data_IF_919796480202
#
_entry.id   IF_919796480202
#
_cell.length_a   1.000
_cell.length_b   1.000
_cell.length_c   1.000
_cell.angle_alpha   90.00
_cell.angle_beta   90.00
_cell.angle_gamma   90.00
#
_symmetry.space_group_name_H-M   'P 1'
#
loop_
_entity.id
_entity.type
_entity.pdbx_description
1 polymer ?
#
# COMPACT_ATOMS: atom_id res chain seq x y z
N UNK A 1 -11.35 8.97 -17.33
CA UNK A 1 -10.85 9.73 -16.13
C UNK A 1 -11.88 8.90 -15.09
N UNK A 2 -13.13 8.64 -15.25
CA UNK A 2 -13.60 8.14 -14.09
C UNK A 2 -13.87 6.80 -13.55
N UNK A 3 -13.38 6.25 -14.11
CA UNK A 3 -12.83 4.60 -13.47
C UNK A 3 -11.95 4.42 -13.15
N UNK A 4 -10.76 5.69 -13.19
CA UNK A 4 -9.50 5.80 -12.45
C UNK A 4 -9.62 6.02 -11.37
N UNK A 5 -10.48 6.95 -11.12
CA UNK A 5 -11.26 7.41 -9.87
C UNK A 5 -11.79 6.57 -8.99
N UNK A 6 -12.86 5.48 -9.35
CA UNK A 6 -13.13 4.89 -8.88
C UNK A 6 -12.84 3.90 -8.41
N UNK A 7 -11.90 3.10 -9.42
CA UNK A 7 -10.86 2.14 -8.78
C UNK A 7 -10.06 2.94 -7.71
N UNK A 8 -9.21 3.92 -7.35
CA UNK A 8 -8.81 4.59 -6.18
C UNK A 8 -9.78 4.66 -5.18
N UNK A 9 -10.51 5.01 -5.72
CA UNK A 9 -11.52 5.01 -4.45
C UNK A 9 -11.95 3.56 -3.81
N UNK A 10 -12.37 2.68 -4.28
CA UNK A 10 -12.13 1.46 -3.94
C UNK A 10 -11.02 0.87 -3.55
N UNK A 11 -10.33 0.77 -3.92
CA UNK A 11 -8.60 0.58 -3.42
C UNK A 11 -8.27 1.33 -1.62
N UNK A 12 -8.57 2.71 -1.99
CA UNK A 12 -8.90 3.31 -0.66
C UNK A 12 -9.33 2.80 0.50
N UNK A 13 -10.38 2.60 -0.10
CA UNK A 13 -11.53 2.08 0.94
C UNK A 13 -10.98 0.66 1.15
N UNK A 14 -11.05 0.03 0.92
CA UNK A 14 -10.36 -1.30 0.99
C UNK A 14 -8.86 -1.09 1.74
N UNK A 15 -8.33 -0.41 1.88
CA UNK A 15 -7.25 -0.60 2.60
C UNK A 15 -7.09 -0.12 3.62
N UNK A 16 -7.93 1.09 3.69
CA UNK A 16 -8.49 1.69 5.04
C UNK A 16 -8.92 0.99 5.80
N UNK A 17 -10.46 0.27 5.18
CA UNK A 17 -10.88 -0.89 6.33
C UNK A 17 -9.95 -2.11 6.91
N UNK A 18 -9.05 -2.43 6.22
CA UNK A 18 -8.40 -3.67 6.29
C UNK A 18 -7.07 -2.80 7.49
N UNK A 19 -6.77 -1.60 7.40
CA UNK A 19 -5.93 -0.49 8.10
C UNK A 19 -6.53 -0.84 9.39
N UNK A 20 -7.84 -0.27 9.47
CA UNK A 20 -8.60 -0.12 10.38
C UNK A 20 -8.83 -1.48 11.56
N UNK A 21 -9.50 -2.58 11.00
CA UNK A 21 -9.05 -3.71 11.14
C UNK A 21 -8.57 -4.42 11.72
N UNK A 22 -7.02 -4.71 11.14
CA UNK A 22 -5.85 -4.60 11.69
C UNK A 22 -5.56 -3.94 12.83
N UNK A 23 -5.19 -2.60 12.86
CA UNK A 23 -4.66 -1.95 13.72
C UNK A 23 -5.10 -1.44 15.35
N UNK A 24 -6.72 -1.02 15.04
CA UNK A 24 -7.48 -0.82 15.61
C UNK A 24 -8.24 -2.32 16.55
N UNK A 25 -8.35 -3.48 15.79
CA UNK A 25 -9.27 -4.02 16.59
C UNK A 25 -8.11 -5.34 16.77
N UNK A 26 -7.10 -5.84 15.96
CA UNK A 26 -6.71 -7.21 16.10
C UNK A 26 -5.18 -6.63 16.61
N UNK A 27 -4.49 -5.44 17.27
CA UNK A 27 -2.98 -5.44 17.15
C UNK A 27 -3.18 -4.18 17.83
N UNK A 28 -4.24 -3.48 18.32
CA UNK A 28 -3.55 -2.80 19.55
C UNK A 28 -3.35 -2.79 20.16
N UNK A 29 -3.59 -3.77 21.38
CA UNK A 29 -3.00 -4.10 22.34
C UNK A 29 -1.61 -4.56 22.13
N UNK A 30 -0.63 -4.79 21.03
CA UNK A 30 0.61 -4.94 21.08
C UNK A 30 1.45 -3.42 20.75
N UNK A 31 0.97 -2.72 20.32
CA UNK A 31 1.36 -1.42 20.40
C UNK A 31 1.31 -0.50 21.74
N UNK A 32 -0.56 -0.89 22.44
CA UNK A 32 0.02 -0.60 23.30
C UNK A 32 0.98 -0.81 24.68
N UNK A 33 0.98 -2.31 24.94
CA UNK A 33 2.21 -2.51 25.69
C UNK A 33 3.58 -2.55 25.34
N UNK A 34 3.77 -2.46 24.38
CA UNK A 34 4.97 -1.72 23.60
C UNK A 34 5.09 -0.54 23.71
N UNK A 35 4.71 0.51 23.64
CA UNK A 35 4.47 1.90 24.18
C UNK A 35 4.89 1.74 25.69
N UNK A 36 4.22 1.15 26.31
CA UNK A 36 4.17 0.86 27.80
C UNK A 36 5.21 0.91 28.39
N UNK A 37 5.98 -0.52 27.58
CA UNK A 37 7.49 -0.93 28.25
C UNK A 37 8.33 -0.08 27.78
N UNK A 38 7.82 1.12 26.87
CA UNK A 38 9.14 2.26 26.61
C UNK A 38 8.77 3.57 27.60
N UNK A 39 8.38 2.90 28.54
CA UNK A 39 7.64 4.59 29.36
C UNK A 39 6.88 5.75 28.50
N UNK A 40 6.53 5.31 27.36
CA UNK A 40 5.64 6.24 26.42
C UNK A 40 4.09 5.67 26.21
N UNK A 41 3.47 6.93 25.95
CA UNK A 41 1.96 6.60 25.87
C UNK A 41 1.87 5.77 24.26
N UNK A 42 0.73 5.31 23.70
CA UNK A 42 0.44 4.75 22.61
C UNK A 42 -0.25 5.95 21.88
N UNK A 43 -0.50 6.82 20.74
CA UNK A 43 -0.82 7.88 20.16
C UNK A 43 -2.15 7.30 19.58
N UNK A 44 -2.90 6.89 20.14
CA UNK A 44 -4.53 6.60 19.81
C UNK A 44 -4.95 7.38 19.83
N UNK A 45 -5.28 8.90 19.66
CA UNK A 45 -5.69 9.72 19.05
C UNK A 45 -6.80 9.61 17.77
N UNK A 46 -7.97 10.44 17.81
CA UNK A 46 -8.54 10.43 16.35
C UNK A 46 -8.21 11.03 15.38
N UNK A 47 -7.23 11.65 15.66
CA UNK A 47 -6.48 12.77 14.41
C UNK A 47 -4.90 11.38 14.21
N UNK A 48 -4.94 10.57 14.98
CA UNK A 48 -3.53 9.43 14.32
C UNK A 48 -4.45 8.58 13.86
N UNK A 49 -6.12 8.41 13.80
CA UNK A 49 -6.40 7.29 12.80
C UNK A 49 -6.52 8.33 11.64
N UNK A 50 -6.88 9.55 11.59
CA UNK A 50 -7.23 10.22 10.01
C UNK A 50 -5.91 10.15 9.32
N UNK A 51 -4.60 10.07 9.77
CA UNK A 51 -3.53 10.00 9.37
C UNK A 51 -3.33 8.55 8.49
N UNK A 52 -3.64 7.83 9.15
CA UNK A 52 -3.46 6.55 8.75
C UNK A 52 -4.57 6.20 7.48
N UNK A 53 -5.83 7.00 7.62
CA UNK A 53 -6.48 6.95 6.47
C UNK A 53 -5.61 7.51 5.52
N UNK A 54 -5.73 8.82 5.83
CA UNK A 54 -4.56 9.65 4.52
C UNK A 54 -3.69 8.84 3.73
N UNK A 55 -2.49 8.11 4.53
CA UNK A 55 -1.55 6.80 4.16
C UNK A 55 -2.17 5.46 3.22
N UNK A 56 -3.49 5.27 3.91
CA UNK A 56 -4.36 4.02 3.42
C UNK A 56 -4.65 4.93 1.72
N UNK A 57 -5.25 5.76 1.68
CA UNK A 57 -5.22 6.28 0.00
C UNK A 57 -4.34 6.91 -0.59
N UNK A 58 -2.59 7.18 0.00
CA UNK A 58 -2.01 7.71 -0.92
C UNK A 58 -1.30 6.06 -1.18
N UNK A 59 -1.20 5.44 -0.60
CA UNK A 59 -0.82 3.59 -0.72
C UNK A 59 -2.05 3.17 -1.88
N UNK A 60 -3.48 3.61 -2.40
CA UNK A 60 -4.07 3.28 -3.01
C UNK A 60 -3.64 3.96 -4.51
N UNK A 61 -3.43 4.83 -4.61
CA UNK A 61 -2.80 5.87 -5.30
C UNK A 61 -1.46 5.34 -5.95
N UNK A 62 -0.42 4.83 -5.54
CA UNK A 62 0.86 4.30 -5.64
C UNK A 62 0.36 2.99 -6.67
N UNK A 63 -0.63 2.13 -5.63
CA UNK A 63 -1.11 0.67 -6.64
C UNK A 63 -1.77 1.08 -7.74
N UNK A 64 -2.33 1.99 -7.82
CA UNK A 64 -3.25 2.47 -9.24
C UNK A 64 -2.25 2.87 -9.98
N UNK A 65 -1.37 3.81 -9.76
CA UNK A 65 -0.18 4.04 -10.34
C UNK A 65 0.72 2.98 -11.04
N UNK A 66 1.10 2.39 -10.31
CA UNK A 66 2.03 0.55 -10.83
C UNK A 66 1.42 -0.24 -11.50
N UNK A 67 -0.24 -0.39 -10.92
CA UNK A 67 -1.16 -1.33 -12.12
C UNK A 67 -1.30 -0.69 -13.47
N UNK A 68 -0.69 0.66 -14.35
CA UNK A 68 -0.70 0.93 -15.23
C UNK A 68 0.76 0.81 -16.02
N UNK A 69 1.66 0.18 -15.37
CA UNK A 69 3.33 0.18 -15.67
C UNK A 69 3.61 -1.44 -15.02
N UNK A 70 3.31 -1.57 -14.28
CA UNK A 70 3.94 -3.21 -13.71
C UNK A 70 2.79 -4.59 -13.88
N UNK A 71 3.32 -5.41 -13.94
CA UNK A 71 2.32 -6.62 -14.03
C UNK A 71 1.88 -7.21 -12.57
N UNK A 72 0.79 -8.04 -12.50
CA UNK A 72 0.31 -8.41 -10.87
C UNK A 72 1.26 -8.34 -10.16
N UNK A 73 2.16 -9.74 -9.48
CA UNK A 73 3.34 -9.90 -9.08
C UNK A 73 4.31 -9.05 -8.58
N UNK A 74 4.89 -8.17 -9.62
CA UNK A 74 5.49 -6.87 -9.56
C UNK A 74 4.88 -5.82 -8.87
N UNK A 75 3.61 -5.71 -8.70
CA UNK A 75 2.83 -4.34 -8.30
C UNK A 75 2.95 -4.74 -6.82
N UNK A 76 2.39 -6.06 -6.39
CA UNK A 76 2.19 -6.47 -5.40
C UNK A 76 3.57 -6.50 -4.15
N UNK A 77 4.79 -6.96 -4.76
CA UNK A 77 6.10 -6.69 -4.23
C UNK A 77 6.47 -5.54 -4.12
N UNK A 78 6.36 -4.73 -5.29
CA UNK A 78 7.11 -3.31 -4.64
C UNK A 78 5.98 -2.39 -4.15
N UNK A 79 4.37 -2.36 -3.99
CA UNK A 79 3.36 -1.72 -3.31
C UNK A 79 3.57 -2.36 -1.63
N UNK A 80 3.82 -3.47 -1.43
CA UNK A 80 4.03 -4.10 -0.28
C UNK A 80 5.21 -3.56 0.46
N UNK A 81 6.54 -3.79 -0.21
CA UNK A 81 7.87 -3.10 0.05
C UNK A 81 7.56 -1.50 0.39
N UNK A 82 7.54 -0.56 -1.00
CA UNK A 82 7.18 0.65 0.32
C UNK A 82 6.11 0.87 1.52
N UNK A 83 4.99 0.27 1.26
CA UNK A 83 3.91 0.85 2.14
C UNK A 83 4.32 0.44 3.47
N UNK A 84 4.80 -1.06 3.68
CA UNK A 84 4.84 -1.75 5.13
C UNK A 84 6.13 -2.17 5.37
N UNK A 85 7.19 -2.99 4.61
CA UNK A 85 8.75 -3.37 4.70
C UNK A 85 9.51 -2.16 5.34
N UNK A 86 9.17 -0.92 4.57
CA UNK A 86 10.33 0.07 4.60
C UNK A 86 9.95 0.72 5.46
N UNK A 87 8.32 0.94 6.23
CA UNK A 87 8.10 1.78 7.40
C UNK A 87 8.66 0.66 8.17
N UNK A 88 8.30 -0.91 8.89
CA UNK A 88 9.00 -1.15 9.69
C UNK A 88 10.13 -1.69 9.45
N UNK A 89 11.12 -1.09 8.55
CA UNK A 89 12.09 -1.52 8.95
C UNK A 89 13.25 -0.03 9.82
N UNK A 90 12.55 1.14 9.39
CA UNK A 90 12.32 2.71 9.89
C UNK A 90 12.33 2.24 11.72
N UNK A 91 11.01 1.72 12.23
CA UNK A 91 10.00 1.70 13.41
C UNK A 91 11.09 0.61 14.10
N UNK A 92 11.10 -0.52 13.82
CA UNK A 92 12.34 -1.24 14.35
C UNK A 92 13.53 -1.32 14.54
N UNK A 93 14.40 -0.30 13.83
CA UNK A 93 15.27 0.54 13.67
C UNK A 93 15.06 1.33 15.36
N UNK A 94 14.10 2.05 15.40
CA UNK A 94 13.80 3.19 16.86
C UNK A 94 13.19 2.37 17.72
N UNK A 95 13.33 0.76 17.63
CA UNK A 95 13.20 -0.49 18.53
C UNK A 95 10.85 0.20 19.32
N UNK A 96 10.06 0.55 18.74
CA UNK A 96 8.91 0.77 18.44
C UNK A 96 8.21 0.37 18.08
N UNK A 97 8.51 -0.89 17.02
CA UNK A 97 7.80 -2.34 16.48
C UNK A 97 7.47 -3.27 17.54
N UNK A 98 6.66 -3.19 17.88
CA UNK A 98 6.14 -4.80 18.47
C UNK A 98 5.86 -6.09 17.03
N UNK A 99 7.37 -6.82 17.54
CA UNK A 99 7.79 -8.09 16.38
C UNK A 99 7.05 -8.90 16.69
N UNK A 100 6.36 -9.41 17.59
CA UNK A 100 5.55 -10.91 17.95
C UNK A 100 3.79 -10.18 16.75
N UNK A 101 4.03 -8.88 16.35
CA UNK A 101 2.90 -8.74 14.95
C UNK A 101 3.25 -9.03 14.16
N UNK A 102 4.03 -9.32 13.94
CA UNK A 102 4.62 -9.12 12.21
C UNK A 102 4.05 -10.89 11.82
N UNK A 103 3.73 -11.78 12.54
CA UNK A 103 3.59 -13.05 12.55
C UNK A 103 2.09 -13.25 11.81
N UNK A 104 1.39 -11.76 12.12
CA UNK A 104 -0.08 -12.08 11.84
C UNK A 104 -0.21 -10.78 10.84
N UNK A 105 0.92 -9.74 10.89
CA UNK A 105 0.62 -8.64 10.12
C UNK A 105 0.93 -8.89 8.42
N UNK A 106 2.30 -9.90 8.66
CA UNK A 106 2.49 -10.30 7.53
C UNK A 106 1.80 -10.66 6.34
N UNK A 107 1.08 -11.65 6.57
CA UNK A 107 -0.15 -12.56 5.82
C UNK A 107 -1.26 -11.76 5.50
N UNK A 108 -1.87 -11.31 6.37
CA UNK A 108 -2.94 -9.40 6.47
C UNK A 108 -2.37 -8.47 5.10
N UNK A 109 -1.47 -8.36 5.59
CA UNK A 109 -1.09 -7.27 4.63
C UNK A 109 -0.77 -7.56 3.25
N UNK A 110 -0.54 -8.76 3.26
CA UNK A 110 0.23 -9.05 1.91
C UNK A 110 -1.04 -9.31 1.12
N UNK A 111 -2.36 -10.63 1.74
CA UNK A 111 -3.95 -10.24 1.51
C UNK A 111 -4.49 -8.87 1.01
N UNK A 112 -4.14 -7.66 1.50
CA UNK A 112 -4.52 -6.56 1.97
C UNK A 112 -4.02 -5.76 0.03
N UNK A 113 -3.11 -6.04 0.10
CA UNK A 113 -2.03 -5.70 -1.41
C UNK A 113 -2.29 -6.33 -2.25
N UNK A 114 -2.49 -7.72 -2.43
CA UNK A 114 -3.02 -8.38 -3.70
C UNK A 114 -4.58 -7.69 -3.76
N UNK A 115 -5.45 -7.69 -2.53
CA UNK A 115 -6.68 -7.69 -3.43
C UNK A 115 -6.85 -6.21 -3.39
N UNK A 116 -6.15 -5.09 -2.89
CA UNK A 116 -5.68 -4.16 -3.68
C UNK A 116 -5.54 -3.58 -5.18
N UNK A 117 -4.39 -4.80 -5.62
CA UNK A 117 -3.97 -5.00 -7.05
C UNK A 117 -5.21 -5.54 -8.14
N UNK A 118 -6.03 -6.30 -7.39
CA UNK A 118 -6.93 -7.13 -8.05
C UNK A 118 -8.12 -6.39 -8.07
N UNK A 119 -8.83 -5.37 -7.25
CA UNK A 119 -9.47 -4.45 -7.54
C UNK A 119 -8.72 -2.94 -8.92
N UNK A 120 -7.64 -3.14 -8.55
CA UNK A 120 -7.14 -2.15 -9.61
C UNK A 120 -6.92 -3.00 -11.10
N UNK A 121 -6.84 -4.08 -10.89
CA UNK A 121 -6.78 -4.97 -12.38
C UNK A 121 -8.31 -4.88 -12.80
N UNK A 122 -9.07 -5.37 -11.99
CA UNK A 122 -10.89 -5.64 -12.55
C UNK A 122 -11.39 -4.64 -13.09
N UNK A 123 -11.73 -2.91 -12.41
CA UNK A 123 -11.53 -1.77 -13.07
C UNK A 123 -10.41 -1.03 -13.91
N UNK A 124 -9.74 -1.31 -13.82
CA UNK A 124 -8.68 -0.66 -14.68
C UNK A 124 -8.29 -1.50 -15.83
N UNK A 125 -9.27 -1.44 -16.86
CA UNK A 125 -8.93 -1.62 -18.22
C UNK A 125 -7.73 -0.53 -19.08
N UNK A 126 -6.90 -0.30 -17.99
CA UNK A 126 -5.33 0.28 -18.66
C UNK A 126 -4.91 -0.61 -19.75
N UNK A 127 -5.46 -0.74 -21.05
CA UNK A 127 -4.96 -0.95 -21.96
C UNK A 127 -3.28 0.07 -21.79
N UNK A 128 -2.19 -1.02 -21.72
CA UNK A 128 -0.41 -0.46 -21.80
C UNK A 128 -0.31 -0.36 -23.07
N UNK A 129 -0.83 0.82 -23.89
CA UNK A 129 -0.40 1.26 -24.99
C UNK A 129 0.01 2.74 -25.25
N UNK A 130 -0.28 3.72 -24.36
CA UNK A 130 0.71 4.10 -24.18
C UNK A 130 2.23 4.81 -24.31
N UNK A 131 2.49 3.61 -23.42
CA UNK A 131 3.89 3.73 -23.33
C UNK A 131 4.53 2.79 -24.35
N UNK A 132 3.99 1.64 -24.70
CA UNK A 132 4.47 1.15 -26.37
C UNK A 132 4.85 1.63 -27.17
N UNK A 133 3.83 2.70 -27.32
CA UNK A 133 3.77 3.55 -28.85
C UNK A 133 5.05 4.80 -28.72
N UNK A 134 5.20 5.49 -27.38
CA UNK A 134 6.35 6.06 -26.88
C UNK A 134 7.63 5.34 -27.20
N UNK A 135 7.89 4.27 -26.80
CA UNK A 135 9.04 3.18 -26.91
C UNK A 135 9.15 2.76 -28.26
N UNK A 136 8.08 2.52 -29.25
CA UNK A 136 8.41 2.31 -30.73
C UNK A 136 8.47 3.67 -31.89
N UNK A 137 8.00 4.85 -31.19
CA UNK A 137 8.43 5.92 -32.03
C UNK A 137 10.31 5.84 -31.94
N UNK A 138 10.93 5.81 -30.07
CA UNK A 138 12.15 6.17 -30.61
C UNK A 138 13.13 4.92 -30.71
N UNK A 139 12.30 4.29 -30.66
CA UNK A 139 12.99 2.20 -31.86
C UNK A 139 13.13 2.96 -33.02
N UNK A 140 12.31 3.78 -33.51
CA UNK A 140 12.24 3.98 -35.05
C UNK A 140 13.28 5.46 -35.63
N UNK A 141 13.25 5.89 -34.37
CA UNK A 141 14.11 7.11 -34.76
C UNK A 141 15.55 6.80 -34.44
N UNK A 142 16.10 6.34 -33.71
CA UNK A 142 16.87 5.31 -33.39
C UNK A 142 17.48 4.32 -34.61
N UNK A 143 17.19 3.24 -35.18
CA UNK A 143 17.75 2.56 -35.94
C UNK A 143 17.16 2.58 -37.58
N UNK A 144 16.89 3.99 -38.08
CA UNK A 144 16.94 4.65 -39.26
C UNK A 144 17.41 5.64 -39.57
N UNK A 145 18.60 6.41 -38.97
CA UNK A 145 19.79 7.03 -38.67
C UNK A 145 21.27 5.91 -38.50
#
# INVERSE_FOLDING_TARGET
MKRKILTFILAGLWISLSEFVRNELLFKTYWIEKHESLGIQFPSSTLNNIAWGVWSFLVAALIVYLSAKLKKPENIIVSWLFAFVLMWFVIGNMNVLPFKLLIFAIPLILIEVVVAVLICQKFSKIKATVISNVFKNIQHIVLNH
#
